data_IF_540577373532
#
_entry.id   IF_540577373532
#
_cell.length_a   1.000
_cell.length_b   1.000
_cell.length_c   1.000
_cell.angle_alpha   90.00
_cell.angle_beta   90.00
_cell.angle_gamma   90.00
#
_symmetry.space_group_name_H-M   'P 1'
#
loop_
_entity.id
_entity.type
_entity.pdbx_description
1 polymer ?
#
# COMPACT_ATOMS: atom_id res chain seq x y z
N UNK A 1 -17.22 1.05 -19.10
CA UNK A 1 -16.27 -0.11 -19.08
C UNK A 1 -17.18 -1.20 -18.32
N UNK A 2 -16.12 -2.53 -18.35
CA UNK A 2 -17.04 -3.99 -17.89
C UNK A 2 -16.83 -3.95 -16.56
N UNK A 3 -15.53 -3.56 -16.13
CA UNK A 3 -14.84 -3.87 -14.92
C UNK A 3 -13.93 -2.83 -14.48
N UNK A 4 -13.44 -2.94 -13.18
CA UNK A 4 -12.15 -1.90 -12.95
C UNK A 4 -11.27 -2.45 -12.50
N UNK A 5 -10.11 -1.82 -13.10
CA UNK A 5 -8.87 -2.51 -12.61
C UNK A 5 -7.98 -2.40 -11.36
N UNK A 6 -7.58 -3.52 -10.55
CA UNK A 6 -7.29 -2.71 -9.15
C UNK A 6 -5.35 -2.41 -9.63
N UNK A 7 -5.31 -0.98 -10.29
CA UNK A 7 -3.97 -0.16 -10.91
C UNK A 7 -3.83 1.03 -10.18
N UNK A 8 -2.62 0.99 -9.30
CA UNK A 8 -1.82 2.46 -8.55
C UNK A 8 -2.62 3.80 -9.96
N UNK A 9 -2.32 4.55 -9.14
CA UNK A 9 -3.04 5.76 -10.19
C UNK A 9 -1.40 6.43 -10.75
N UNK A 10 -1.49 6.06 -12.34
CA UNK A 10 -0.45 6.25 -12.70
C UNK A 10 -0.01 7.85 -12.89
N UNK A 11 1.13 8.40 -12.83
CA UNK A 11 1.92 9.72 -13.06
C UNK A 11 0.73 10.36 -13.89
N UNK A 12 0.19 11.73 -13.71
CA UNK A 12 -0.90 12.67 -13.97
C UNK A 12 -2.40 11.80 -14.34
N UNK A 13 -2.70 11.02 -13.39
CA UNK A 13 -3.92 10.47 -13.45
C UNK A 13 -4.50 11.39 -12.35
N UNK A 14 -6.18 11.17 -12.80
CA UNK A 14 -6.96 11.81 -11.90
C UNK A 14 -6.86 11.51 -10.74
N UNK A 15 -7.34 12.64 -9.69
CA UNK A 15 -7.11 12.81 -8.64
C UNK A 15 -8.46 12.10 -7.90
N UNK A 16 -9.27 11.34 -8.02
CA UNK A 16 -10.59 11.07 -7.64
C UNK A 16 -10.73 10.76 -6.22
N UNK A 17 -9.51 10.79 -5.25
CA UNK A 17 -9.63 10.79 -3.51
C UNK A 17 -9.44 12.39 -3.03
N UNK A 18 -9.17 13.49 -3.90
CA UNK A 18 -8.81 14.74 -3.62
C UNK A 18 -7.70 14.80 -2.56
N UNK A 19 -7.11 13.59 -2.59
CA UNK A 19 -5.18 14.26 -2.06
C UNK A 19 -4.45 15.00 -2.25
N UNK A 20 -4.45 15.61 -3.33
CA UNK A 20 -3.20 16.48 -4.37
C UNK A 20 -2.90 17.25 -3.16
N UNK A 21 -3.67 17.73 -2.07
CA UNK A 21 -2.99 18.66 -1.27
C UNK A 21 -2.06 18.09 -0.41
N UNK A 22 -2.06 16.52 -0.04
CA UNK A 22 -1.34 15.73 0.27
C UNK A 22 0.19 15.48 -0.28
N UNK A 23 0.05 15.42 -1.22
CA UNK A 23 1.18 14.76 -2.55
C UNK A 23 1.93 16.27 -2.71
N UNK A 24 1.41 17.27 -2.72
CA UNK A 24 2.13 18.71 -3.02
C UNK A 24 2.45 18.91 -1.49
N UNK A 25 2.18 18.87 -0.65
CA UNK A 25 2.71 19.15 0.48
C UNK A 25 4.53 18.17 1.02
N UNK A 26 4.24 16.91 0.10
CA UNK A 26 5.40 15.83 0.42
C UNK A 26 5.77 16.28 -0.09
N UNK A 27 5.76 16.52 -1.77
CA UNK A 27 6.84 17.29 -2.64
C UNK A 27 7.88 18.39 -2.31
N UNK A 28 6.87 19.26 -1.49
CA UNK A 28 7.70 20.50 -0.99
C UNK A 28 8.32 20.06 0.40
N UNK A 29 8.34 19.33 1.16
CA UNK A 29 8.61 18.68 2.25
C UNK A 29 10.42 18.22 1.49
N UNK A 30 10.01 17.16 0.81
CA UNK A 30 11.50 16.55 -0.06
C UNK A 30 12.32 17.63 -0.82
N UNK A 31 11.81 18.64 -1.28
CA UNK A 31 12.39 19.82 -1.67
C UNK A 31 13.40 20.52 -0.89
N UNK A 32 12.82 20.99 0.53
CA UNK A 32 13.37 21.87 1.50
C UNK A 32 13.91 21.77 2.59
N UNK A 33 13.58 19.40 3.09
CA UNK A 33 13.87 19.40 4.06
C UNK A 33 15.61 18.57 4.22
N UNK A 34 15.85 18.92 5.52
CA UNK A 34 17.53 18.83 5.65
C UNK A 34 17.71 16.80 5.22
N UNK A 35 18.84 16.05 5.00
CA UNK A 35 19.27 15.42 4.17
C UNK A 35 20.65 14.86 5.09
N UNK A 36 20.26 13.44 5.39
CA UNK A 36 19.14 12.37 4.91
C UNK A 36 18.15 11.80 5.58
N UNK A 37 16.98 12.36 5.02
CA UNK A 37 15.42 11.66 5.02
C UNK A 37 15.33 11.02 4.76
N UNK A 38 14.35 10.20 5.86
CA UNK A 38 13.66 9.04 5.65
C UNK A 38 12.00 9.11 5.88
N UNK A 39 11.48 9.27 4.57
CA UNK A 39 9.68 9.12 4.70
C UNK A 39 8.83 7.93 4.92
N UNK A 40 8.51 7.23 5.91
CA UNK A 40 7.31 6.63 6.09
C UNK A 40 6.25 6.68 5.33
N UNK A 41 5.53 6.36 4.49
CA UNK A 41 4.11 6.30 3.78
C UNK A 41 3.81 4.70 4.54
N UNK A 42 2.86 5.58 5.10
CA UNK A 42 2.06 4.28 5.60
C UNK A 42 0.52 4.35 5.94
N UNK A 43 0.19 2.65 5.63
CA UNK A 43 -1.10 2.66 5.40
C UNK A 43 -1.10 0.82 5.41
N UNK A 44 -2.62 0.86 5.36
CA UNK A 44 -2.58 -0.56 4.68
C UNK A 44 -2.69 -1.13 3.35
N UNK A 45 -3.25 -2.43 3.10
CA UNK A 45 -2.59 -2.83 1.93
C UNK A 45 -4.19 -2.36 1.25
N UNK A 46 -3.71 -1.40 0.10
CA UNK A 46 -4.98 -1.16 -1.27
C UNK A 46 -5.44 0.40 -0.44
N UNK A 47 -4.49 0.88 0.51
CA UNK A 47 -4.97 2.38 0.80
C UNK A 47 -4.32 3.30 -0.40
N UNK A 48 -3.30 2.94 -1.39
CA UNK A 48 -3.23 3.90 -1.91
C UNK A 48 -1.87 4.85 -1.91
N UNK A 49 -0.95 3.81 -1.12
CA UNK A 49 0.27 3.99 -1.29
C UNK A 49 1.13 4.26 -2.42
N UNK A 50 1.30 3.35 -3.32
CA UNK A 50 2.04 3.09 -5.06
C UNK A 50 1.60 4.51 -5.38
N UNK A 51 -0.12 4.48 -5.44
CA UNK A 51 -0.46 6.34 -6.21
C UNK A 51 0.21 7.05 -5.94
N UNK A 52 0.30 7.48 -4.27
CA UNK A 52 0.86 8.69 -3.47
C UNK A 52 2.25 8.76 -4.34
N UNK A 53 2.74 7.42 -4.03
CA UNK A 53 4.37 7.58 -4.29
C UNK A 53 4.39 8.34 -5.94
N UNK A 54 3.68 7.98 -6.87
CA UNK A 54 3.41 7.50 -8.33
C UNK A 54 3.63 9.30 -8.50
N UNK A 55 2.65 10.20 -7.85
CA UNK A 55 2.27 11.51 -8.04
C UNK A 55 3.51 12.59 -7.03
N UNK A 56 3.90 12.06 -6.32
CA UNK A 56 5.27 12.82 -5.94
C UNK A 56 6.29 12.11 -7.13
N UNK A 57 6.62 11.30 -7.73
CA UNK A 57 7.64 10.92 -8.73
C UNK A 57 7.35 12.01 -9.92
N UNK A 58 6.30 11.98 -10.09
CA UNK A 58 5.44 12.42 -11.25
C UNK A 58 5.91 14.39 -11.25
N UNK A 59 5.50 14.65 -9.83
CA UNK A 59 5.44 16.32 -9.52
C UNK A 59 7.38 17.04 -9.39
N UNK A 60 8.07 15.94 -9.50
CA UNK A 60 9.55 16.00 -9.07
C UNK A 60 10.13 16.55 -10.29
N UNK A 61 9.34 15.44 -11.41
CA UNK A 61 9.85 14.59 -12.94
C UNK A 61 9.45 16.11 -13.46
N UNK A 62 7.82 16.78 -13.05
CA UNK A 62 8.06 17.81 -13.56
C UNK A 62 9.03 19.02 -13.15
N UNK A 63 9.12 19.13 -12.65
CA UNK A 63 10.16 19.83 -11.88
C UNK A 63 11.53 20.21 -12.49
N UNK A 64 11.73 18.79 -12.92
CA UNK A 64 12.85 18.23 -13.83
C UNK A 64 13.09 19.09 -15.20
N UNK A 65 11.58 19.09 -15.61
CA UNK A 65 11.14 19.94 -16.81
C UNK A 65 11.15 21.23 -17.18
N UNK A 66 10.90 22.02 -15.79
CA UNK A 66 10.39 23.05 -15.87
C UNK A 66 11.58 24.54 -15.04
N UNK A 67 12.43 23.66 -15.28
CA UNK A 67 13.25 24.86 -14.84
C UNK A 67 14.97 24.87 -14.82
N UNK A 68 15.73 25.58 -14.79
CA UNK A 68 17.31 25.65 -14.67
C UNK A 68 17.75 24.77 -14.14
N UNK A 69 19.05 24.20 -14.25
CA UNK A 69 19.95 23.32 -14.23
C UNK A 69 19.98 23.09 -12.60
N UNK A 70 19.72 24.14 -11.79
CA UNK A 70 19.79 23.78 -9.94
C UNK A 70 18.52 22.96 -9.51
N UNK A 71 17.70 22.02 -10.36
CA UNK A 71 16.53 21.68 -9.10
C UNK A 71 16.35 20.36 -10.03
N UNK A 72 17.20 19.79 -10.53
CA UNK A 72 17.20 18.22 -10.80
C UNK A 72 16.89 17.44 -9.86
N UNK A 73 15.80 16.34 -9.67
CA UNK A 73 15.81 14.99 -8.53
C UNK A 73 16.63 13.85 -9.51
N UNK A 74 17.01 13.56 -8.99
CA UNK A 74 17.11 11.85 -9.28
C UNK A 74 16.59 10.99 -8.60
N UNK A 75 15.74 10.36 -9.51
CA UNK A 75 14.87 9.41 -8.83
C UNK A 75 14.57 8.01 -8.95
N UNK A 76 14.98 7.05 -8.24
CA UNK A 76 15.02 5.78 -8.10
C UNK A 76 14.26 5.07 -7.52
N UNK A 77 13.29 4.04 -8.38
CA UNK A 77 12.13 3.68 -7.95
C UNK A 77 12.64 2.03 -7.59
N UNK A 78 12.57 1.18 -6.31
CA UNK A 78 12.66 -0.01 -6.15
C UNK A 78 11.15 -0.85 -5.72
N UNK A 79 11.04 -1.46 -6.81
CA UNK A 79 9.96 -2.58 -6.20
C UNK A 79 10.18 -3.98 -5.18
N UNK A 80 10.55 -4.15 -4.08
CA UNK A 80 11.12 -5.38 -3.31
C UNK A 80 10.36 -6.48 -3.33
N UNK A 81 9.09 -6.47 -3.40
CA UNK A 81 8.58 -7.51 -3.93
C UNK A 81 9.23 -8.14 -5.36
N UNK A 82 9.19 -7.80 -6.65
CA UNK A 82 9.94 -8.30 -8.02
C UNK A 82 11.14 -9.22 -7.37
N UNK A 83 11.60 -8.42 -6.60
CA UNK A 83 13.35 -8.71 -5.92
C UNK A 83 12.91 -10.62 -4.78
N UNK A 84 11.77 -10.55 -4.56
CA UNK A 84 11.54 -11.47 -3.76
C UNK A 84 10.99 -12.85 -4.30
N UNK A 85 10.50 -12.66 -5.53
CA UNK A 85 9.71 -13.95 -5.74
C UNK A 85 10.53 -14.89 -6.36
N UNK A 86 12.18 -14.55 -6.69
CA UNK A 86 12.64 -15.66 -7.22
C UNK A 86 14.13 -16.10 -6.86
N UNK A 87 14.14 -15.58 -5.09
CA UNK A 87 15.77 -15.75 -4.87
C UNK A 87 15.18 -15.79 -3.29
N UNK A 88 16.45 -16.39 -2.15
CA UNK A 88 16.38 -16.11 -1.23
C UNK A 88 16.26 -14.77 -0.40
N UNK A 89 15.75 -14.88 0.94
CA UNK A 89 15.74 -13.34 1.49
C UNK A 89 17.12 -12.28 1.46
N UNK A 90 18.11 -13.32 1.81
CA UNK A 90 19.60 -12.40 1.44
C UNK A 90 20.16 -11.97 -0.19
N UNK A 91 19.59 -12.90 -1.12
CA UNK A 91 19.73 -12.39 -2.28
C UNK A 91 18.77 -11.72 -2.89
N UNK A 92 17.37 -11.37 -2.32
CA UNK A 92 16.39 -10.24 -2.24
C UNK A 92 16.98 -8.59 -1.75
N UNK A 93 17.48 -9.13 -0.69
CA UNK A 93 18.30 -7.62 -0.15
C UNK A 93 19.53 -7.35 -0.94
N UNK A 94 20.44 -8.03 -1.42
CA UNK A 94 21.43 -7.92 -2.01
C UNK A 94 20.88 -7.05 -3.65
N UNK A 95 20.03 -7.38 -4.03
CA UNK A 95 19.22 -7.35 -5.35
C UNK A 95 18.81 -5.75 -5.35
N UNK A 96 17.90 -5.94 -4.12
CA UNK A 96 17.46 -3.83 -3.79
C UNK A 96 18.65 -2.72 -3.85
N UNK A 97 19.82 -3.12 -3.10
CA UNK A 97 20.81 -2.55 -3.07
C UNK A 97 21.52 -2.54 -4.28
N UNK A 98 21.85 -3.50 -4.52
CA UNK A 98 22.67 -3.04 -6.18
C UNK A 98 21.47 -2.51 -7.41
N UNK A 99 20.48 -2.89 -7.42
CA UNK A 99 19.05 -1.94 -8.51
C UNK A 99 19.58 -0.47 -7.93
N UNK A 100 19.57 0.22 -6.61
CA UNK A 100 19.53 1.41 -6.30
C UNK A 100 20.97 2.11 -6.92
N UNK A 101 22.13 0.99 -6.85
CA UNK A 101 23.62 1.64 -7.22
C UNK A 101 23.50 1.54 -8.38
N UNK A 102 23.27 0.72 -9.20
CA UNK A 102 22.87 0.29 -10.53
C UNK A 102 22.53 1.44 -11.04
N UNK A 103 21.01 2.40 -10.92
CA UNK A 103 20.48 3.40 -11.16
C UNK A 103 21.79 4.48 -10.71
N UNK A 104 21.96 5.09 -9.81
CA UNK A 104 23.24 5.83 -9.11
C UNK A 104 24.38 5.96 -10.21
N UNK A 105 24.98 4.72 -10.68
CA UNK A 105 26.00 4.77 -11.82
C UNK A 105 25.37 4.86 -12.66
N UNK A 106 23.94 4.66 -12.92
CA UNK A 106 23.78 5.38 -14.75
C UNK A 106 24.11 6.71 -15.41
N UNK A 107 24.12 7.24 -13.83
CA UNK A 107 24.44 8.81 -13.48
C UNK A 107 25.17 8.57 -14.31
N UNK A 108 25.89 10.23 -15.12
CA UNK A 108 27.05 10.17 -16.04
C UNK A 108 27.98 10.22 -15.31
N UNK A 109 28.80 9.47 -14.72
CA UNK A 109 29.53 9.14 -13.38
C UNK A 109 31.21 8.37 -14.10
N UNK A 110 32.28 9.20 -13.44
CA UNK A 110 33.40 8.52 -13.64
C UNK A 110 33.54 7.23 -13.59
N UNK A 111 34.33 6.53 -14.51
CA UNK A 111 34.37 4.92 -14.78
C UNK A 111 35.72 4.26 -13.56
N UNK A 112 35.99 5.34 -12.80
CA UNK A 112 36.74 4.50 -12.03
C UNK A 112 36.19 4.72 -10.78
N UNK A 113 35.02 5.19 -10.31
CA UNK A 113 33.89 5.41 -9.47
C UNK A 113 33.45 4.40 -9.53
N UNK A 114 32.57 4.13 -10.81
CA UNK A 114 31.99 2.87 -10.99
C UNK A 114 32.59 1.80 -11.16
N UNK A 115 33.94 1.11 -11.13
CA UNK A 115 34.84 0.14 -10.92
C UNK A 115 34.87 -0.29 -9.53
N UNK A 116 35.45 0.82 -8.63
CA UNK A 116 35.69 0.86 -7.28
C UNK A 116 34.31 0.27 -6.27
N UNK A 117 33.07 1.29 -7.08
CA UNK A 117 31.28 0.65 -6.38
C UNK A 117 30.97 -0.80 -6.68
N UNK A 118 31.35 -1.35 -7.94
CA UNK A 118 30.96 -2.66 -8.17
C UNK A 118 31.54 -3.74 -7.68
N UNK A 119 33.79 -3.49 -7.15
CA UNK A 119 33.97 -4.03 -6.42
C UNK A 119 33.67 -4.11 -4.88
N UNK A 120 33.43 -3.38 -4.30
CA UNK A 120 32.45 -3.41 -2.57
C UNK A 120 31.56 -3.90 -2.87
N UNK A 121 30.22 -3.70 -4.00
CA UNK A 121 28.72 -4.77 -4.19
C UNK A 121 29.09 -6.01 -4.00
N UNK A 122 30.45 -6.54 -5.02
CA UNK A 122 30.53 -7.95 -5.40
C UNK A 122 31.40 -8.53 -4.21
N UNK A 123 32.41 -7.48 -3.56
CA UNK A 123 32.76 -8.25 -1.72
C UNK A 123 31.40 -8.79 -1.43
N UNK A 124 30.45 -7.38 -1.20
CA UNK A 124 29.20 -8.03 -0.26
C UNK A 124 28.46 -9.29 -0.54
N UNK A 125 28.43 -9.09 -2.11
CA UNK A 125 27.42 -10.84 -2.38
C UNK A 125 28.17 -11.61 -2.06
N UNK A 126 29.49 -11.73 -2.27
CA UNK A 126 30.63 -12.81 -2.19
C UNK A 126 30.58 -13.41 -0.69
N UNK A 127 30.41 -12.45 0.09
CA UNK A 127 30.13 -12.48 1.11
C UNK A 127 28.62 -13.38 1.81
N UNK A 128 27.84 -13.04 1.47
CA UNK A 128 26.30 -13.78 1.44
C UNK A 128 26.26 -14.89 0.76
N UNK A 129 26.91 -15.11 -0.39
CA UNK A 129 26.95 -16.45 -1.02
C UNK A 129 27.49 -17.61 -0.30
N UNK A 130 28.69 -17.10 -0.08
CA UNK A 130 29.51 -17.78 1.41
C UNK A 130 29.05 -18.47 2.20
N UNK A 131 27.96 -17.59 3.21
CA UNK A 131 27.25 -18.18 3.92
C UNK A 131 25.57 -18.87 3.20
N UNK A 132 25.33 -18.29 1.97
CA UNK A 132 24.14 -19.09 1.66
C UNK A 132 24.53 -21.11 1.36
N UNK A 133 25.56 -21.38 0.79
CA UNK A 133 26.30 -22.47 0.30
C UNK A 133 26.69 -23.15 1.65
N UNK A 134 26.62 -22.85 2.82
CA UNK A 134 27.09 -23.35 3.78
C UNK A 134 25.75 -24.03 4.80
N UNK A 135 24.29 -23.38 4.36
CA UNK A 135 23.11 -23.81 4.96
C UNK A 135 21.85 -24.36 4.55
N UNK A 136 23.17 -25.35 2.99
CA UNK A 136 22.36 -26.68 3.38
C UNK A 136 22.55 -28.08 3.87
N UNK A 137 23.02 -27.81 5.38
CA UNK A 137 22.90 -28.29 6.38
C UNK A 137 21.98 -27.95 7.81
N UNK A 138 20.41 -27.11 7.28
CA UNK A 138 19.92 -27.20 8.67
C UNK A 138 20.60 -25.84 9.48
N UNK A 139 19.09 -25.24 10.21
CA UNK A 139 19.36 -24.06 11.39
C UNK A 139 20.30 -23.22 11.43
N UNK A 140 21.13 -22.77 10.63
CA UNK A 140 22.75 -21.96 10.19
C UNK A 140 21.73 -20.34 9.95
N UNK A 141 20.44 -20.35 9.32
CA UNK A 141 20.43 -18.78 8.67
C UNK A 141 19.88 -17.85 9.04
N UNK A 142 19.60 -17.92 9.89
CA UNK A 142 19.32 -16.91 11.28
C UNK A 142 20.63 -16.56 11.52
N UNK A 143 21.87 -17.19 11.94
CA UNK A 143 23.26 -16.63 12.53
C UNK A 143 23.73 -16.11 11.44
N UNK A 144 23.48 -16.70 9.72
CA UNK A 144 24.06 -16.11 8.78
C UNK A 144 24.18 -14.93 8.67
N UNK A 145 23.03 -14.51 8.91
CA UNK A 145 22.52 -12.98 8.48
C UNK A 145 23.08 -11.49 9.27
N UNK A 146 23.06 -12.50 10.61
CA UNK A 146 24.03 -11.33 11.77
C UNK A 146 25.63 -11.46 11.57
N UNK A 147 25.74 -12.95 11.61
CA UNK A 147 27.26 -11.97 10.38
C UNK A 147 28.01 -11.98 9.58
N UNK A 148 26.89 -11.64 8.54
CA UNK A 148 27.06 -10.77 7.66
C UNK A 148 26.95 -9.24 8.48
N UNK A 149 26.51 -9.11 9.23
CA UNK A 149 26.40 -7.59 9.77
C UNK A 149 27.62 -7.18 10.72
N UNK A 150 28.16 -8.67 11.64
CA UNK A 150 28.69 -8.32 12.72
C UNK A 150 30.50 -8.47 11.91
N UNK A 151 31.05 -9.30 10.81
CA UNK A 151 32.07 -9.75 10.20
C UNK A 151 32.74 -8.68 9.56
N UNK A 152 31.39 -7.94 8.70
CA UNK A 152 31.75 -6.68 7.87
C UNK A 152 31.25 -5.53 7.87
N UNK A 153 31.11 -4.94 9.25
CA UNK A 153 30.54 -3.16 9.70
C UNK A 153 31.76 -2.56 8.75
N UNK A 154 33.03 -2.75 8.48
CA UNK A 154 34.00 -2.55 7.46
C UNK A 154 33.47 -2.24 6.07
N UNK A 155 32.97 -3.16 5.67
CA UNK A 155 32.53 -3.11 4.27
C UNK A 155 31.52 -2.41 3.94
N UNK A 156 30.62 -2.77 4.90
CA UNK A 156 29.06 -1.51 5.10
C UNK A 156 30.07 -0.27 4.94
N UNK A 157 30.74 0.34 5.97
CA UNK A 157 31.04 1.70 5.91
C UNK A 157 32.16 1.69 4.96
N UNK A 158 32.91 1.14 3.94
CA UNK A 158 33.64 1.07 3.21
C UNK A 158 32.17 1.75 2.02
N UNK A 159 31.84 0.37 1.95
CA UNK A 159 30.45 0.55 0.84
C UNK A 159 29.52 2.22 0.88
N UNK A 160 29.17 2.28 1.98
CA UNK A 160 28.61 4.03 2.46
C UNK A 160 29.67 5.14 2.19
N UNK A 161 30.79 4.88 2.35
CA UNK A 161 31.91 6.00 2.35
C UNK A 161 32.24 6.25 0.35
N UNK A 162 31.63 5.38 -0.37
CA UNK A 162 32.05 5.16 -1.47
C UNK A 162 30.78 5.21 -2.27
N UNK A 163 29.22 5.49 -2.00
CA UNK A 163 28.24 5.88 -2.15
C UNK A 163 28.02 7.55 -2.05
N UNK A 164 28.32 7.25 -0.90
CA UNK A 164 28.46 9.00 -0.29
C UNK A 164 29.37 9.54 -1.41
N UNK A 165 30.52 9.35 -1.98
CA UNK A 165 31.39 10.33 -2.58
C UNK A 165 30.70 10.31 -4.25
N UNK A 166 30.16 9.30 -4.35
CA UNK A 166 28.92 9.34 -5.95
C UNK A 166 28.07 9.94 -5.58
N UNK A 167 26.95 10.42 -4.65
CA UNK A 167 26.17 11.49 -4.34
C UNK A 167 26.68 12.58 -4.68
N UNK A 168 27.81 12.88 -4.33
CA UNK A 168 28.73 14.21 -4.30
C UNK A 168 29.10 14.51 -5.88
N UNK A 169 29.53 13.36 -6.74
CA UNK A 169 29.96 13.32 -7.68
C UNK A 169 28.66 13.54 -8.52
N UNK A 170 27.51 13.06 -8.43
CA UNK A 170 26.29 13.30 -9.13
C UNK A 170 25.82 14.78 -9.25
N UNK A 171 25.85 15.38 -7.68
CA UNK A 171 25.36 16.12 -7.84
C UNK A 171 26.39 18.07 -8.23
N UNK A 172 27.73 17.35 -8.27
CA UNK A 172 28.57 17.87 -9.34
C UNK A 172 28.57 17.97 -10.72
N UNK A 173 27.96 17.34 -11.50
CA UNK A 173 28.25 17.34 -12.49
C UNK A 173 27.75 17.93 -13.31
N UNK A 174 29.23 18.71 -14.60
CA UNK A 174 28.91 20.05 -15.47
C UNK A 174 27.62 19.61 -15.86
N UNK A 175 26.93 18.99 -16.47
CA UNK A 175 25.69 19.01 -17.45
C UNK A 175 24.74 17.92 -16.38
N UNK A 176 23.27 18.46 -16.38
CA UNK A 176 22.50 18.33 -15.50
C UNK A 176 22.74 17.87 -14.29
N UNK A 177 23.26 18.62 -13.57
CA UNK A 177 23.79 18.46 -11.55
C UNK A 177 22.10 18.19 -11.34
N UNK A 178 22.37 17.07 -10.16
CA UNK A 178 21.04 16.78 -9.29
C UNK A 178 21.48 17.53 -7.90
N UNK A 179 20.54 18.00 -7.42
CA UNK A 179 20.24 18.85 -6.26
C UNK A 179 19.78 17.79 -4.98
N UNK A 180 19.12 16.35 -5.70
CA UNK A 180 19.31 15.18 -4.54
C UNK A 180 19.26 13.96 -5.43
N UNK A 181 19.31 12.59 -4.74
CA UNK A 181 18.50 11.55 -5.02
C UNK A 181 17.22 11.51 -4.47
N UNK A 182 16.20 10.99 -4.61
CA UNK A 182 15.14 10.83 -4.10
C UNK A 182 15.34 8.81 -4.22
N UNK A 183 14.71 8.08 -3.20
CA UNK A 183 14.33 6.68 -3.51
C UNK A 183 13.41 6.13 -2.95
N UNK A 184 12.44 6.00 -3.59
CA UNK A 184 11.24 5.05 -3.71
C UNK A 184 11.47 3.62 -3.31
N UNK A 185 11.09 2.98 -2.34
CA UNK A 185 11.05 1.67 -1.92
C UNK A 185 9.29 1.53 -1.97
N UNK A 186 8.81 0.43 -2.37
CA UNK A 186 7.51 -0.08 -2.63
C UNK A 186 7.58 -1.19 -2.42
N UNK A 187 6.12 -1.85 -1.78
CA UNK A 187 5.77 -3.48 -1.26
C UNK A 187 6.24 -4.14 -0.79
N UNK A 188 6.95 -3.32 0.29
CA UNK A 188 7.85 -4.01 1.16
C UNK A 188 6.98 -5.05 2.16
N UNK A 189 5.39 -4.57 1.70
CA UNK A 189 4.22 -5.09 2.68
C UNK A 189 4.07 -7.12 2.07
N UNK A 190 4.15 -6.85 0.58
CA UNK A 190 3.98 -8.10 0.49
C UNK A 190 5.40 -9.35 0.38
N UNK A 191 6.64 -9.28 1.25
CA UNK A 191 7.19 -9.67 1.47
C UNK A 191 7.37 -10.41 2.77
N UNK A 192 8.19 -11.43 3.21
CA UNK A 192 8.13 -12.24 4.56
C UNK A 192 8.68 -10.76 5.52
N UNK A 193 7.77 -10.36 6.84
CA UNK A 193 7.90 -9.62 7.60
C UNK A 193 8.97 -9.71 8.32
N UNK A 194 9.87 -10.57 8.27
CA UNK A 194 11.66 -10.68 8.95
C UNK A 194 12.20 -10.16 8.00
N UNK A 195 11.91 -10.38 6.49
CA UNK A 195 13.04 -9.55 5.40
C UNK A 195 12.74 -8.31 5.29
N UNK A 196 11.14 -7.57 5.30
CA UNK A 196 11.16 -6.06 5.56
C UNK A 196 11.78 -5.26 6.72
N UNK A 197 12.09 -5.80 7.64
CA UNK A 197 12.66 -5.23 8.84
C UNK A 197 13.85 -5.17 8.81
N UNK A 198 14.85 -6.05 8.09
CA UNK A 198 16.40 -6.72 7.40
C UNK A 198 16.47 -5.70 6.31
N UNK A 199 15.41 -5.37 5.72
CA UNK A 199 15.86 -4.25 4.16
C UNK A 199 15.66 -3.07 4.97
N UNK A 200 14.98 -2.99 5.88
CA UNK A 200 14.64 -0.97 6.27
C UNK A 200 15.99 -1.05 7.42
N UNK A 201 16.27 -1.83 8.41
CA UNK A 201 17.84 -1.47 8.92
C UNK A 201 18.89 -1.93 7.97
N UNK A 202 18.93 -2.24 6.43
CA UNK A 202 20.14 -2.48 5.87
C UNK A 202 19.99 -0.73 5.07
N UNK A 203 18.73 -0.27 4.34
CA UNK A 203 18.63 0.91 4.02
C UNK A 203 19.13 2.07 4.88
N UNK A 204 18.55 2.26 5.86
CA UNK A 204 19.00 2.86 7.01
C UNK A 204 20.71 2.75 7.67
N UNK A 205 21.22 1.96 7.40
CA UNK A 205 22.90 1.47 7.57
C UNK A 205 23.93 1.99 6.43
N UNK A 206 23.44 1.52 5.38
CA UNK A 206 23.92 1.99 4.39
C UNK A 206 23.47 3.45 3.37
N UNK A 207 22.49 3.46 3.47
CA UNK A 207 21.69 4.85 2.42
C UNK A 207 21.75 6.23 4.10
N UNK A 208 22.33 6.20 4.66
CA UNK A 208 22.16 7.17 5.91
C UNK A 208 23.35 8.27 5.05
N UNK A 209 23.42 8.92 3.90
CA UNK A 209 24.25 9.73 2.79
C UNK A 209 23.77 11.05 2.63
N UNK A 210 24.18 11.91 3.14
CA UNK A 210 23.55 13.26 2.60
C UNK A 210 23.35 13.47 1.32
N UNK A 211 22.24 14.64 1.13
CA UNK A 211 21.62 15.00 -0.45
C UNK A 211 20.61 13.48 -0.81
N UNK A 212 20.22 12.63 0.09
CA UNK A 212 19.34 11.82 0.09
C UNK A 212 18.55 11.59 0.40
N UNK A 213 16.84 11.41 -0.08
CA UNK A 213 15.77 11.13 0.82
C UNK A 213 15.02 9.63 0.04
N UNK A 214 14.80 8.90 1.12
CA UNK A 214 14.38 7.53 0.87
C UNK A 214 12.67 7.72 1.24
N UNK A 215 11.66 7.40 0.21
CA UNK A 215 10.36 7.59 0.39
C UNK A 215 9.65 5.88 0.51
N UNK A 216 9.20 5.60 1.56
CA UNK A 216 9.27 4.23 1.62
C UNK A 216 7.86 3.80 1.75
N UNK A 217 7.54 3.09 1.12
CA UNK A 217 5.91 2.64 1.06
C UNK A 217 5.57 1.16 2.30
N UNK A 218 5.44 1.23 3.14
CA UNK A 218 5.29 0.32 4.28
C UNK A 218 3.62 -0.16 5.10
N UNK A 219 3.01 -1.00 5.81
CA UNK A 219 2.59 -1.31 6.55
C UNK A 219 3.21 -1.69 7.43
N UNK A 220 2.84 -0.60 8.49
CA UNK A 220 3.07 -0.73 9.97
C UNK A 220 2.84 -2.23 10.85
N UNK A 221 1.68 -2.71 10.21
CA UNK A 221 1.62 -4.34 10.95
C UNK A 221 2.39 -5.36 10.37
N UNK A 222 2.75 -5.01 8.96
CA UNK A 222 4.01 -5.70 8.75
C UNK A 222 5.07 -6.27 9.01
N UNK A 223 5.22 -4.43 9.31
CA UNK A 223 6.97 -4.40 10.25
C UNK A 223 6.53 -4.86 11.50
N UNK A 224 5.50 -4.70 12.46
CA UNK A 224 5.48 -5.21 13.73
C UNK A 224 5.41 -6.42 13.73
N UNK A 225 5.46 -6.99 12.72
CA UNK A 225 4.60 -8.91 12.63
C UNK A 225 6.46 -9.20 12.76
N UNK A 226 7.42 -8.56 11.86
CA UNK A 226 8.64 -8.49 11.83
C UNK A 226 9.62 -8.97 13.08
N UNK A 227 8.63 -7.75 13.99
CA UNK A 227 9.48 -7.67 15.13
C UNK A 227 8.95 -8.32 16.13
N UNK A 228 8.46 -9.10 15.55
CA UNK A 228 7.55 -10.27 16.98
C UNK A 228 8.95 -10.94 17.79
N UNK A 229 10.15 -11.70 16.73
CA UNK A 229 10.94 -12.68 17.20
C UNK A 229 11.50 -11.89 18.15
N UNK A 230 11.59 -10.59 17.99
CA UNK A 230 13.17 -9.61 18.35
C UNK A 230 12.23 -9.25 20.30
N UNK A 231 11.60 -8.67 19.75
CA UNK A 231 10.83 -8.05 20.89
C UNK A 231 9.82 -8.77 21.21
N UNK A 232 8.65 -9.98 21.46
CA UNK A 232 7.90 -10.78 21.72
C UNK A 232 6.36 -10.20 20.79
N UNK A 233 5.12 -10.37 21.42
CA UNK A 233 4.30 -10.35 20.93
C UNK A 233 4.24 -8.90 21.67
N UNK A 234 3.07 -7.60 20.54
CA UNK A 234 2.84 -6.86 21.05
C UNK A 234 2.03 -6.91 22.32
N UNK A 235 2.83 -5.99 23.47
CA UNK A 235 1.56 -5.69 24.61
C UNK A 235 1.95 -4.43 25.20
N UNK A 236 1.17 -3.87 26.26
CA UNK A 236 1.35 -2.43 26.71
C UNK A 236 2.80 -2.21 27.06
N UNK A 237 3.29 -3.01 27.76
CA UNK A 237 4.99 -3.08 28.61
C UNK A 237 5.69 -2.89 27.49
N UNK A 238 5.91 -3.38 25.99
CA UNK A 238 7.17 -3.31 24.87
C UNK A 238 6.54 -2.83 23.81
N UNK A 239 5.21 -2.27 24.00
CA UNK A 239 4.72 -0.89 22.72
C UNK A 239 5.89 0.00 22.30
N UNK A 240 6.40 0.30 23.21
CA UNK A 240 7.43 1.48 23.11
C UNK A 240 8.88 1.16 22.38
N UNK A 241 9.21 -0.56 22.44
CA UNK A 241 10.18 -0.77 21.44
C UNK A 241 9.93 -0.51 20.20
N UNK A 242 8.78 -1.02 19.58
CA UNK A 242 7.91 -0.99 18.50
C UNK A 242 8.45 -0.04 17.71
N UNK A 243 7.84 1.12 18.70
CA UNK A 243 7.81 2.77 18.20
C UNK A 243 9.53 3.08 17.54
N UNK A 244 9.89 2.43 19.21
CA UNK A 244 11.98 2.98 18.72
C UNK A 244 12.26 2.73 17.72
N UNK A 245 11.96 1.26 17.71
CA UNK A 245 12.49 0.87 15.70
C UNK A 245 11.75 1.47 14.68
N UNK A 246 11.11 2.13 15.00
CA UNK A 246 10.39 2.95 13.48
C UNK A 246 11.36 4.51 13.57
N UNK A 247 11.10 5.13 15.05
CA UNK A 247 11.54 6.36 15.31
C UNK A 247 13.13 6.37 14.80
N UNK A 248 13.83 4.95 14.96
CA UNK A 248 15.11 5.07 14.07
C UNK A 248 15.47 4.95 12.95
N UNK A 249 14.83 4.63 12.02
CA UNK A 249 14.55 4.08 10.90
C UNK A 249 14.09 6.07 10.55
N UNK A 250 12.95 6.00 10.03
CA UNK A 250 11.98 7.01 10.09
C UNK A 250 11.85 8.38 10.29
N UNK A 251 12.05 9.17 10.03
CA UNK A 251 12.42 10.54 10.47
C UNK A 251 10.32 11.12 9.97
N UNK A 252 9.98 11.00 8.82
CA UNK A 252 9.06 11.51 8.62
C UNK A 252 7.91 10.84 8.80
N UNK A 253 6.96 9.96 9.60
CA UNK A 253 5.78 8.89 9.80
C UNK A 253 4.80 10.10 8.92
N UNK A 254 4.02 9.91 7.78
CA UNK A 254 3.24 10.03 6.91
C UNK A 254 2.17 9.03 7.01
N UNK A 255 0.95 9.12 7.57
CA UNK A 255 -0.42 7.89 7.66
C UNK A 255 -1.09 8.76 6.57
N UNK A 256 -1.65 7.06 5.41
CA UNK A 256 -2.64 7.54 4.39
C UNK A 256 -3.50 8.26 5.12
N UNK A 257 -4.36 9.21 4.30
CA UNK A 257 -5.63 10.07 4.82
C UNK A 257 -6.61 9.60 4.52
N UNK A 258 -6.83 8.46 5.05
CA UNK A 258 -8.31 7.69 4.91
C UNK A 258 -9.34 8.06 4.88
N UNK A 259 -9.14 9.03 6.36
CA UNK A 259 -10.54 9.55 6.76
C UNK A 259 -10.72 11.10 6.39
N UNK A 260 -10.02 11.23 5.00
CA UNK A 260 -10.36 12.35 4.22
C UNK A 260 -10.23 12.23 2.89
N UNK A 261 -10.49 10.92 2.60
CA UNK A 261 -11.05 10.68 1.27
C UNK A 261 -12.33 11.24 0.79
N UNK A 262 -12.88 11.79 -0.52
CA UNK A 262 -13.76 11.99 -1.10
C UNK A 262 -14.15 10.49 -1.56
N UNK A 263 -15.26 10.27 -0.55
CA UNK A 263 -15.41 8.42 -0.85
C UNK A 263 -17.12 8.42 -1.75
N UNK A 264 -17.73 9.60 -1.25
CA UNK A 264 -19.04 10.33 -2.64
C UNK A 264 -18.50 9.93 -3.96
N UNK A 265 -17.66 10.91 -4.17
CA UNK A 265 -17.79 11.21 -5.40
C UNK A 265 -16.46 10.70 -6.30
N UNK A 266 -15.51 9.48 -5.31
CA UNK A 266 -14.63 8.57 -5.60
C UNK A 266 -16.15 7.35 -6.41
N UNK A 267 -16.94 7.25 -5.63
CA UNK A 267 -17.48 5.82 -5.83
C UNK A 267 -18.67 6.46 -7.01
N UNK A 268 -19.29 7.66 -7.01
CA UNK A 268 -20.09 8.34 -8.15
C UNK A 268 -19.15 8.02 -9.84
N UNK A 269 -17.91 8.19 -9.33
CA UNK A 269 -16.88 8.35 -10.59
C UNK A 269 -16.28 7.17 -11.09
N UNK A 270 -16.45 5.98 -10.28
CA UNK A 270 -16.59 4.52 -10.43
C UNK A 270 -17.35 4.15 -10.98
N UNK A 271 -18.75 4.24 -11.05
CA UNK A 271 -20.24 4.15 -10.85
C UNK A 271 -20.90 4.35 -12.47
N UNK A 272 -19.95 5.38 -12.73
CA UNK A 272 -20.39 6.20 -14.23
C UNK A 272 -19.02 5.60 -15.35
N UNK A 273 -17.92 5.26 -14.49
CA UNK A 273 -16.44 4.10 -15.55
C UNK A 273 -17.45 2.80 -15.99
N UNK A 274 -18.90 2.34 -15.21
CA UNK A 274 -19.10 0.82 -15.33
C UNK A 274 -20.73 1.38 -15.79
N UNK A 275 -21.02 2.14 -16.11
CA UNK A 275 -22.43 2.96 -16.33
C UNK A 275 -23.09 2.12 -15.80
N UNK A 276 -23.29 2.39 -14.44
CA UNK A 276 -24.29 1.26 -13.54
C UNK A 276 -25.33 2.03 -13.87
N UNK A 277 -25.85 3.11 -13.83
CA UNK A 277 -26.93 3.85 -13.52
C UNK A 277 -27.05 4.57 -14.85
N UNK A 278 -27.77 4.90 -15.97
CA UNK A 278 -28.08 5.94 -16.84
C UNK A 278 -28.80 6.88 -15.99
N UNK A 279 -27.84 7.71 -16.02
CA UNK A 279 -28.90 9.37 -15.48
C UNK A 279 -29.43 9.82 -16.58
N UNK A 280 -31.37 9.79 -15.86
CA UNK A 280 -32.24 10.24 -16.27
C UNK A 280 -32.45 12.03 -15.46
N UNK A 281 -33.49 12.11 -15.58
CA UNK A 281 -33.96 13.48 -14.11
C UNK A 281 -33.25 13.50 -13.16
N UNK A 282 -33.38 11.99 -12.20
CA UNK A 282 -32.69 11.90 -11.28
C UNK A 282 -31.27 11.63 -10.82
N UNK A 283 -30.75 11.77 -9.89
CA UNK A 283 -29.12 11.78 -9.34
C UNK A 283 -28.94 10.94 -8.33
N UNK A 284 -28.43 10.05 -8.49
CA UNK A 284 -27.53 9.47 -7.19
C UNK A 284 -26.96 10.07 -5.70
N UNK A 285 -28.18 10.07 -5.03
CA UNK A 285 -27.55 11.10 -3.75
C UNK A 285 -25.86 10.52 -2.83
N UNK A 286 -25.22 11.71 -3.31
CA UNK A 286 -23.99 11.43 -3.16
C UNK A 286 -23.64 10.95 -1.64
N UNK A 287 -24.33 12.03 -0.60
CA UNK A 287 -24.12 11.45 0.65
C UNK A 287 -24.41 10.40 1.32
N UNK A 288 -25.86 9.67 0.70
CA UNK A 288 -26.54 8.48 0.87
C UNK A 288 -25.31 7.50 0.20
N UNK A 289 -24.91 7.47 -0.57
CA UNK A 289 -23.52 6.43 -1.41
C UNK A 289 -22.72 6.00 -0.47
N UNK A 290 -21.72 7.82 -0.18
CA UNK A 290 -20.86 7.69 0.80
C UNK A 290 -20.68 6.71 2.30
N UNK A 291 -22.36 7.40 3.13
CA UNK A 291 -22.60 6.61 4.01
C UNK A 291 -22.72 5.19 3.95
N UNK A 292 -23.36 4.68 3.00
CA UNK A 292 -23.55 3.10 2.35
C UNK A 292 -22.35 2.92 2.36
N UNK A 293 -21.97 3.13 1.92
CA UNK A 293 -19.96 2.75 1.56
C UNK A 293 -19.18 2.39 2.58
N UNK A 294 -19.11 3.68 3.53
CA UNK A 294 -17.98 4.15 4.13
C UNK A 294 -18.55 3.04 5.47
N UNK A 295 -19.97 2.93 5.64
CA UNK A 295 -20.19 1.78 6.92
C UNK A 295 -20.17 0.21 6.24
N UNK A 296 -20.62 0.29 5.39
CA UNK A 296 -20.31 -1.56 5.17
C UNK A 296 -19.08 -2.04 4.54
N UNK A 297 -18.35 -1.45 3.65
CA UNK A 297 -16.75 -1.54 2.79
C UNK A 297 -15.80 -0.78 3.75
N UNK A 298 -16.13 0.65 4.04
CA UNK A 298 -15.06 0.95 4.72
C UNK A 298 -14.49 2.47 3.56
N UNK A 299 -13.50 2.90 3.48
CA UNK A 299 -12.37 4.14 3.33
C UNK A 299 -11.55 3.56 2.09
N UNK A 300 -11.55 2.01 2.23
CA UNK A 300 -10.32 1.45 1.35
C UNK A 300 -10.55 1.48 -0.23
N UNK A 301 -9.72 1.97 -0.91
CA UNK A 301 -10.09 2.27 -2.03
C UNK A 301 -9.99 0.60 -3.40
N UNK A 302 -9.26 -0.14 -2.90
CA UNK A 302 -8.96 -1.11 -3.61
C UNK A 302 -10.48 -2.28 -2.84
N UNK A 303 -10.78 -2.06 -1.74
CA UNK A 303 -12.60 -2.67 -1.18
C UNK A 303 -13.43 -2.00 -2.06
N UNK A 304 -13.64 -0.96 -2.30
CA UNK A 304 -14.41 -0.14 -3.06
C UNK A 304 -14.40 -0.69 -4.58
N UNK A 305 -13.28 -0.16 -5.25
CA UNK A 305 -13.51 -1.24 -6.27
C UNK A 305 -13.81 -2.69 -6.81
N UNK A 306 -13.25 -3.60 -5.65
CA UNK A 306 -13.68 -4.48 -5.81
C UNK A 306 -15.59 -4.66 -6.03
N UNK A 307 -16.06 -3.73 -4.67
CA UNK A 307 -17.39 -3.29 -4.68
C UNK A 307 -18.19 -3.31 -6.43
N UNK A 308 -17.62 -2.45 -6.46
CA UNK A 308 -18.17 -1.61 -8.34
C UNK A 308 -17.83 -2.81 -8.89
N UNK A 309 -17.07 -3.39 -9.05
CA UNK A 309 -16.95 -4.53 -10.08
C UNK A 309 -17.89 -5.51 -9.62
N UNK A 310 -17.99 -5.99 -8.74
CA UNK A 310 -19.25 -7.18 -8.13
C UNK A 310 -21.16 -6.62 -8.18
N UNK A 311 -21.08 -5.25 -8.36
CA UNK A 311 -21.74 -4.97 -8.64
C UNK A 311 -22.04 -4.47 -10.53
N UNK A 312 -21.03 -3.82 -11.37
CA UNK A 312 -20.90 -4.38 -12.48
C UNK A 312 -21.20 -5.84 -13.00
N UNK A 313 -20.75 -6.94 -12.66
CA UNK A 313 -21.11 -8.22 -12.36
C UNK A 313 -22.60 -8.59 -12.73
N UNK A 314 -23.11 -7.93 -11.67
CA UNK A 314 -24.99 -8.01 -11.53
C UNK A 314 -25.48 -7.39 -12.06
N UNK A 315 -25.04 -6.14 -12.96
CA UNK A 315 -25.66 -5.33 -13.86
C UNK A 315 -25.92 -6.18 -15.59
N UNK A 316 -24.82 -6.72 -15.65
CA UNK A 316 -24.49 -7.73 -16.94
C UNK A 316 -25.53 -8.79 -17.00
N UNK A 317 -25.48 -9.22 -15.69
CA UNK A 317 -26.34 -10.43 -15.91
C UNK A 317 -27.92 -10.62 -15.88
N UNK A 318 -28.30 -9.10 -15.58
CA UNK A 318 -29.69 -8.34 -15.32
C UNK A 318 -30.09 -7.82 -16.61
N UNK A 319 -28.87 -7.22 -17.83
CA UNK A 319 -29.28 -7.07 -19.10
C UNK A 319 -29.02 -8.45 -19.87
N UNK A 320 -28.51 -9.36 -19.55
CA UNK A 320 -28.61 -10.17 -20.21
C UNK A 320 -29.69 -11.23 -20.58
N UNK A 321 -30.34 -11.25 -18.86
CA UNK A 321 -32.10 -11.88 -18.50
C UNK A 321 -33.15 -11.14 -19.09
N UNK A 322 -32.88 -9.68 -19.08
CA UNK A 322 -33.42 -8.84 -20.28
C UNK A 322 -33.95 -8.84 -21.85
N UNK A 323 -32.53 -8.65 -22.26
CA UNK A 323 -32.82 -9.38 -23.19
C UNK A 323 -33.45 -10.59 -23.55
N UNK A 324 -33.38 -11.68 -22.96
CA UNK A 324 -33.64 -12.78 -23.24
C UNK A 324 -35.18 -13.34 -22.69
N UNK A 325 -36.34 -12.35 -22.18
CA UNK A 325 -37.32 -12.19 -21.61
C UNK A 325 -38.06 -10.71 -22.78
N UNK A 326 -38.70 -11.60 -23.84
CA UNK A 326 -39.37 -10.14 -24.91
C UNK A 326 -40.52 -9.01 -24.26
N UNK A 327 -39.52 -8.97 -23.57
CA UNK A 327 -40.10 -7.41 -22.97
C UNK A 327 -39.07 -6.60 -22.73
N UNK A 328 -38.70 -6.28 -23.36
CA UNK A 328 -37.44 -4.97 -22.84
C UNK A 328 -37.35 -3.89 -21.58
N UNK A 329 -37.36 -4.28 -21.18
CA UNK A 329 -37.34 -3.23 -19.70
C UNK A 329 -36.29 -3.47 -19.60
N UNK A 330 -35.49 -2.10 -19.69
CA UNK A 330 -33.92 -1.54 -19.84
C UNK A 330 -33.36 -1.46 -18.30
N UNK A 331 -32.34 -2.43 -17.95
CA UNK A 331 -31.43 -2.02 -17.21
C UNK A 331 -32.33 -1.04 -15.70
N UNK A 332 -31.37 -0.57 -14.96
CA UNK A 332 -31.71 0.25 -13.70
C UNK A 332 -31.74 1.36 -14.40
N UNK A 333 -33.25 1.98 -14.48
CA UNK A 333 -33.53 3.22 -15.03
C UNK A 333 -33.76 3.95 -13.29
N UNK A 334 -34.07 3.28 -12.40
CA UNK A 334 -34.45 4.52 -11.18
C UNK A 334 -33.52 4.45 -10.06
N UNK A 335 -33.22 6.20 -9.59
CA UNK A 335 -32.27 5.80 -8.52
C UNK A 335 -32.32 5.38 -7.46
N UNK A 336 -33.65 5.26 -7.01
CA UNK A 336 -33.68 4.54 -5.67
C UNK A 336 -33.32 2.48 -5.83
N UNK A 337 -33.79 2.30 -7.07
CA UNK A 337 -33.30 1.22 -7.86
C UNK A 337 -32.04 0.56 -7.66
N UNK A 338 -31.47 1.69 -8.17
CA UNK A 338 -29.48 1.57 -8.40
C UNK A 338 -28.89 1.70 -6.71
N UNK A 339 -29.73 2.69 -5.59
CA UNK A 339 -29.21 2.75 -4.52
C UNK A 339 -29.57 1.40 -3.49
N UNK A 340 -30.75 0.74 -3.75
CA UNK A 340 -31.13 -0.48 -2.95
C UNK A 340 -30.53 -1.58 -3.34
N UNK A 341 -29.77 -1.42 -4.83
CA UNK A 341 -28.93 -3.10 -5.68
C UNK A 341 -27.73 -2.66 -4.65
N UNK A 342 -27.04 -1.33 -4.70
CA UNK A 342 -26.13 -1.13 -3.84
C UNK A 342 -25.62 -1.21 -2.63
N UNK A 343 -27.30 -1.10 -1.74
CA UNK A 343 -26.77 -1.60 -0.79
C UNK A 343 -26.74 -3.27 -0.21
N UNK A 344 -27.68 -3.42 -0.93
CA UNK A 344 -28.11 -5.15 -1.10
C UNK A 344 -26.51 -5.85 -0.94
N UNK A 345 -25.73 -5.26 -2.18
CA UNK A 345 -24.33 -5.74 -2.78
C UNK A 345 -23.35 -5.09 -1.36
N UNK A 346 -23.22 -4.27 -0.82
CA UNK A 346 -22.69 -3.54 0.49
C UNK A 346 -23.05 -4.85 1.89
N UNK A 347 -24.56 -5.04 1.63
CA UNK A 347 -24.77 -5.81 2.63
C UNK A 347 -24.26 -7.28 2.61
N UNK A 348 -24.42 -7.92 1.84
CA UNK A 348 -23.84 -9.11 1.25
C UNK A 348 -22.58 -9.39 1.16
N UNK A 349 -21.28 -8.38 0.87
CA UNK A 349 -20.18 -8.27 1.32
C UNK A 349 -19.78 -8.14 3.00
N UNK A 350 -20.46 -6.97 3.44
CA UNK A 350 -20.10 -6.92 4.90
C UNK A 350 -20.43 -7.64 5.86
N UNK A 351 -21.94 -8.23 5.54
CA UNK A 351 -22.71 -8.54 6.95
C UNK A 351 -23.63 -9.86 5.96
N UNK A 352 -22.80 -11.09 5.52
CA UNK A 352 -23.36 -11.94 4.63
C UNK A 352 -24.73 -12.72 5.40
N UNK A 353 -23.99 -12.69 7.02
CA UNK A 353 -25.36 -13.77 7.85
C UNK A 353 -26.41 -12.25 8.19
N UNK A 354 -26.22 -11.17 8.04
CA UNK A 354 -27.63 -10.75 7.99
C UNK A 354 -28.47 -10.57 6.29
N UNK A 355 -27.59 -10.77 4.99
CA UNK A 355 -28.01 -10.76 3.78
C UNK A 355 -28.84 -11.71 3.41
N UNK A 356 -28.02 -13.16 3.83
CA UNK A 356 -28.49 -14.69 4.02
C UNK A 356 -29.84 -14.71 4.65
N UNK A 357 -30.21 -13.52 5.60
CA UNK A 357 -31.47 -13.92 6.32
C UNK A 357 -32.59 -12.88 5.61
N UNK A 358 -31.94 -11.39 5.23
CA UNK A 358 -33.13 -10.94 4.38
C UNK A 358 -33.48 -11.52 3.51
N UNK A 359 -32.80 -12.43 2.39
CA UNK A 359 -33.03 -13.58 1.61
C UNK A 359 -33.84 -14.43 2.33
N UNK A 360 -34.01 -14.96 2.98
CA UNK A 360 -34.70 -15.97 3.37
C UNK A 360 -36.24 -15.47 4.33
N UNK A 361 -36.21 -14.72 4.84
CA UNK A 361 -37.59 -13.88 5.48
C UNK A 361 -37.49 -12.25 5.16
N UNK A 362 -37.97 -11.77 3.56
CA UNK A 362 -37.65 -10.43 3.77
C UNK A 362 -38.67 -9.18 4.32
N UNK A 363 -39.40 -9.69 4.93
CA UNK A 363 -40.11 -9.07 6.20
C UNK A 363 -39.64 -9.19 7.53
N UNK A 364 -38.18 -9.95 7.81
CA UNK A 364 -37.79 -10.23 8.99
C UNK A 364 -37.47 -8.11 9.71
N UNK A 365 -36.79 -7.72 8.79
CA UNK A 365 -36.80 -6.07 9.54
C UNK A 365 -38.03 -5.50 10.20
N UNK A 366 -38.64 -5.57 9.52
CA UNK A 366 -40.30 -5.63 10.54
C UNK A 366 -40.23 -6.54 11.94
N UNK A 367 -39.76 -7.30 11.88
CA UNK A 367 -39.89 -8.41 13.33
C UNK A 367 -38.84 -8.56 14.19
N UNK A 368 -37.76 -7.81 13.58
CA UNK A 368 -35.96 -7.28 14.18
C UNK A 368 -36.32 -6.95 15.62
N UNK A 369 -36.26 -8.32 16.45
CA UNK A 369 -35.74 -8.09 17.69
C UNK A 369 -34.86 -9.24 18.19
N UNK A 370 -34.37 -9.06 19.82
CA UNK A 370 -33.59 -10.00 19.99
C UNK A 370 -34.25 -11.85 19.62
N UNK A 371 -35.58 -11.80 20.01
CA UNK A 371 -36.33 -13.38 20.01
C UNK A 371 -35.73 -13.48 19.03
N UNK A 372 -36.15 -13.02 17.88
CA UNK A 372 -36.34 -13.20 16.71
C UNK A 372 -34.37 -13.61 16.03
N UNK A 373 -33.86 -13.02 16.08
CA UNK A 373 -32.15 -13.66 16.17
C UNK A 373 -32.15 -14.42 16.67
N UNK A 374 -32.58 -15.06 18.11
CA UNK A 374 -32.29 -16.08 18.84
C UNK A 374 -32.75 -17.44 17.99
N UNK A 375 -34.27 -17.21 17.67
CA UNK A 375 -34.78 -18.56 16.36
C UNK A 375 -34.40 -18.89 15.42
N UNK A 376 -33.51 -17.71 14.43
CA UNK A 376 -32.59 -18.34 13.94
C UNK A 376 -31.54 -18.49 13.43
N UNK A 377 -30.66 -18.14 14.45
CA UNK A 377 -29.20 -19.42 15.12
C UNK A 377 -29.66 -20.49 15.83
N UNK A 378 -30.47 -21.09 16.45
CA UNK A 378 -31.57 -22.48 16.70
C UNK A 378 -31.57 -23.32 15.45
N UNK A 379 -31.66 -23.00 14.30
CA UNK A 379 -32.23 -23.30 13.27
C UNK A 379 -30.22 -23.81 12.78
N UNK A 380 -29.65 -23.15 12.91
CA UNK A 380 -28.15 -23.75 12.54
C UNK A 380 -27.32 -24.64 13.31
N UNK A 381 -27.77 -26.13 12.79
CA UNK A 381 -27.31 -27.53 13.89
C UNK A 381 -25.76 -26.77 14.30
N UNK A 382 -24.80 -26.18 14.02
CA UNK A 382 -23.78 -25.86 14.36
C UNK A 382 -23.58 -24.27 15.11
N UNK A 383 -24.41 -24.75 16.67
CA UNK A 383 -24.32 -23.14 17.28
C UNK A 383 -22.55 -23.13 18.14
N UNK A 384 -22.00 -21.86 17.44
CA UNK A 384 -20.71 -21.42 18.06
C UNK A 384 -21.52 -20.43 19.40
N UNK A 385 -21.41 -20.50 20.28
CA UNK A 385 -21.51 -19.35 21.70
C UNK A 385 -20.99 -18.28 21.28
N UNK A 386 -19.97 -18.19 20.82
CA UNK A 386 -18.89 -16.74 20.85
C UNK A 386 -20.21 -16.43 19.53
N UNK A 387 -20.68 -16.42 18.63
CA UNK A 387 -21.90 -15.97 17.88
C UNK A 387 -22.73 -15.02 18.47
N UNK A 388 -23.42 -15.39 19.39
CA UNK A 388 -24.24 -14.82 20.45
C UNK A 388 -23.99 -13.77 21.42
N UNK A 389 -22.41 -13.69 21.63
CA UNK A 389 -21.93 -12.40 22.26
C UNK A 389 -21.16 -11.43 21.16
N UNK A 390 -21.17 -12.33 20.21
CA UNK A 390 -20.74 -11.22 18.95
C UNK A 390 -21.81 -10.35 18.43
N UNK A 391 -22.62 -11.17 17.96
CA UNK A 391 -24.16 -10.39 17.34
C UNK A 391 -24.95 -10.08 18.53
N UNK A 392 -25.10 -9.61 19.70
CA UNK A 392 -25.57 -9.11 20.70
C UNK A 392 -24.65 -7.46 20.92
N UNK A 393 -23.36 -7.77 20.99
CA UNK A 393 -22.37 -6.79 20.42
C UNK A 393 -22.74 -5.66 19.33
N UNK A 394 -22.64 -6.29 18.28
CA UNK A 394 -23.12 -6.07 16.82
C UNK A 394 -24.39 -4.92 17.14
N UNK A 395 -25.53 -5.12 17.61
CA UNK A 395 -26.93 -5.14 17.79
C UNK A 395 -26.88 -3.60 18.76
N UNK A 396 -26.11 -3.98 19.90
CA UNK A 396 -25.82 -3.00 20.85
C UNK A 396 -24.61 -1.90 20.50
N UNK A 397 -24.23 -2.13 19.28
CA UNK A 397 -23.29 -0.94 19.45
C UNK A 397 -23.64 0.43 18.65
N UNK A 398 -23.35 1.31 18.97
CA UNK A 398 -24.19 2.67 18.27
C UNK A 398 -23.71 2.87 17.16
N UNK A 399 -23.05 2.28 16.53
CA UNK A 399 -23.29 2.16 14.83
C UNK A 399 -24.44 1.11 13.68
N UNK A 400 -25.39 0.44 14.91
CA UNK A 400 -26.18 -0.03 14.39
C UNK A 400 -27.78 0.40 14.62
N UNK A 401 -27.80 1.82 15.39
CA UNK A 401 -28.74 2.68 15.35
C UNK A 401 -28.75 4.31 14.56
#
# INVERSE_FOLDING_TARGET
>A
MVGIVDQALEAGGQDSLEISSYHEALVDFIKQTDTPMTIGVQGEWGSGKTSLLNQIWSRLEESNKEFDDDQNYLQIWVNSWEHSLLCTPEECLLKIINEIISELLAADVDKNQRDKIKEGVHGLMKGALRVGSSLAAGNAGVQAVDSLFDNDANTIKKLRNQLKALVGEIKNLETNPYQRVVVYVDDLDRIEPRDAVKILELLKNIFNISDCVFVLAIDYQVVVKGLIEKFGAPTPENEWEFKAFFDKIIQLPFSMPMGSYDIGKYVLSLLDDINYYESGEDQLDEDLIESLVTLSIGTNPRSIKRLINSLSLIKILNDTKNESSAGGGSAINNADVATVMLAMVCLQIANSDIYDMLVAEPTFVDTWNEDFAYKLTQKKETHDPSWDENFKQAITSEDFN
#
